data_IF_413321765022
#
_entry.id   IF_413321765022
#
_cell.length_a   1.000
_cell.length_b   1.000
_cell.length_c   1.000
_cell.angle_alpha   90.00
_cell.angle_beta   90.00
_cell.angle_gamma   90.00
#
_symmetry.space_group_name_H-M   'P 1'
#
loop_
_entity.id
_entity.type
_entity.pdbx_description
1 polymer ?
#
# COMPACT_ATOMS: atom_id res chain seq x y z
N UNK A 1 45.86 75.53 -28.66
CA UNK A 1 46.30 74.28 -28.84
C UNK A 1 45.10 73.54 -28.44
N UNK A 2 43.77 73.02 -29.47
CA UNK A 2 42.66 72.28 -29.10
C UNK A 2 43.23 70.79 -29.78
N UNK A 3 43.27 70.22 -28.34
CA UNK A 3 43.22 68.60 -28.33
C UNK A 3 42.03 67.63 -28.36
N UNK A 4 41.40 67.46 -29.90
CA UNK A 4 40.24 66.81 -29.95
C UNK A 4 40.58 65.09 -29.42
N UNK A 5 39.75 65.16 -28.14
CA UNK A 5 40.28 63.82 -27.74
C UNK A 5 38.65 62.68 -28.54
N UNK A 6 39.43 61.55 -29.53
CA UNK A 6 38.87 60.78 -29.82
C UNK A 6 37.72 59.75 -28.85
N UNK A 7 36.39 59.82 -28.97
CA UNK A 7 35.51 58.91 -28.43
C UNK A 7 36.28 57.52 -28.67
N UNK A 8 36.11 56.58 -27.82
CA UNK A 8 36.21 55.26 -27.66
C UNK A 8 35.07 54.73 -26.78
N UNK A 9 33.72 54.23 -27.22
CA UNK A 9 32.84 53.51 -26.97
C UNK A 9 33.63 52.18 -27.01
N UNK A 10 34.05 51.25 -25.86
CA UNK A 10 34.60 50.32 -25.48
C UNK A 10 33.60 50.10 -24.99
N UNK A 11 32.29 49.02 -25.78
CA UNK A 11 31.52 47.96 -25.14
C UNK A 11 32.52 46.83 -23.91
N UNK A 12 32.08 46.87 -22.89
CA UNK A 12 32.60 46.20 -22.24
C UNK A 12 31.84 45.16 -22.30
N UNK A 13 32.13 44.10 -23.12
CA UNK A 13 30.91 42.56 -22.66
C UNK A 13 31.13 42.10 -21.36
N UNK A 14 31.10 42.36 -20.67
CA UNK A 14 30.81 41.03 -19.25
C UNK A 14 30.54 39.99 -19.86
N UNK A 15 31.65 39.46 -20.21
CA UNK A 15 31.18 37.78 -20.30
C UNK A 15 31.11 37.14 -18.82
N UNK A 16 29.76 37.37 -18.44
CA UNK A 16 28.98 36.93 -17.55
C UNK A 16 29.22 34.81 -17.81
N UNK A 17 30.55 34.23 -17.63
CA UNK A 17 30.12 32.65 -17.27
C UNK A 17 29.29 32.51 -16.39
N UNK A 18 27.97 33.14 -16.55
CA UNK A 18 26.79 32.30 -15.90
C UNK A 18 27.14 31.22 -16.22
N UNK A 19 27.52 30.05 -15.96
CA UNK A 19 27.64 28.48 -16.25
C UNK A 19 26.31 27.82 -16.15
N UNK A 20 25.49 28.17 -17.15
CA UNK A 20 24.45 27.70 -17.42
C UNK A 20 24.45 25.42 -17.12
N UNK A 21 24.50 25.37 -15.94
CA UNK A 21 24.19 24.40 -15.26
C UNK A 21 22.69 24.31 -15.73
N UNK A 22 22.27 23.58 -16.82
CA UNK A 22 20.86 23.32 -16.96
C UNK A 22 20.92 22.28 -16.24
N UNK A 23 19.54 23.20 -15.18
CA UNK A 23 19.51 21.78 -14.08
C UNK A 23 18.11 21.10 -14.64
N UNK A 24 18.17 20.37 -15.38
CA UNK A 24 16.81 19.78 -16.04
C UNK A 24 15.77 19.25 -15.02
N UNK A 25 14.59 20.79 -15.13
CA UNK A 25 13.92 20.89 -14.21
C UNK A 25 12.39 19.82 -14.52
N UNK A 26 12.66 18.51 -14.14
CA UNK A 26 12.14 17.66 -14.53
C UNK A 26 10.77 16.78 -14.15
N UNK A 27 10.14 17.86 -12.46
CA UNK A 27 8.90 17.20 -12.17
C UNK A 27 8.77 18.76 -11.16
N UNK A 28 7.07 18.58 -11.33
CA UNK A 28 6.47 19.53 -10.49
C UNK A 28 6.25 18.70 -8.99
N UNK A 29 5.72 19.45 -7.83
CA UNK A 29 5.83 18.72 -6.93
C UNK A 29 4.43 18.05 -6.91
N UNK A 30 3.49 18.63 -7.57
CA UNK A 30 2.28 17.28 -7.96
C UNK A 30 2.96 16.14 -7.97
N UNK A 31 3.73 16.10 -9.17
CA UNK A 31 3.81 14.93 -10.05
C UNK A 31 5.35 13.74 -9.31
N UNK A 32 5.58 14.67 -8.00
CA UNK A 32 6.24 13.85 -6.97
C UNK A 32 5.94 13.71 -6.04
N UNK A 33 4.76 14.31 -5.42
CA UNK A 33 3.49 13.46 -4.64
C UNK A 33 2.95 12.40 -5.60
N UNK A 34 2.66 12.66 -6.77
CA UNK A 34 1.95 11.25 -7.62
C UNK A 34 2.88 10.45 -7.41
N UNK A 35 3.83 10.51 -7.99
CA UNK A 35 4.88 8.95 -7.85
C UNK A 35 5.18 8.17 -6.64
N UNK A 36 5.60 8.98 -5.67
CA UNK A 36 6.11 8.70 -4.51
C UNK A 36 4.52 7.99 -3.41
N UNK A 37 3.33 8.29 -3.72
CA UNK A 37 2.13 8.40 -3.29
C UNK A 37 1.90 9.08 -1.99
N UNK A 38 2.65 10.28 -2.08
CA UNK A 38 2.73 11.12 -0.67
C UNK A 38 1.98 12.28 -0.84
N UNK A 39 1.45 12.72 0.31
CA UNK A 39 0.91 14.41 0.17
C UNK A 39 1.35 15.05 -0.09
N UNK A 40 1.05 16.48 -1.21
CA UNK A 40 1.61 17.43 -1.08
C UNK A 40 2.42 18.24 -0.04
N UNK A 41 1.53 18.00 0.98
CA UNK A 41 2.15 18.59 2.25
C UNK A 41 3.46 18.09 2.31
N UNK A 42 3.94 16.83 2.67
CA UNK A 42 5.05 15.76 2.94
C UNK A 42 6.13 16.29 2.29
N UNK A 43 5.67 16.59 0.53
CA UNK A 43 6.95 16.78 -0.04
C UNK A 43 7.47 18.46 -0.26
N UNK A 44 6.48 19.35 0.28
CA UNK A 44 6.81 20.75 1.23
C UNK A 44 7.58 20.78 1.76
N UNK A 45 7.08 19.83 3.15
CA UNK A 45 7.78 19.52 4.16
C UNK A 45 9.30 19.23 4.10
N UNK A 46 9.46 18.17 3.59
CA UNK A 46 10.43 17.79 2.89
C UNK A 46 11.71 19.20 2.06
N UNK A 47 10.71 20.27 1.47
CA UNK A 47 12.30 20.78 1.01
C UNK A 47 11.89 22.09 1.85
N UNK A 48 11.25 22.22 2.82
CA UNK A 48 11.44 23.33 3.50
C UNK A 48 12.32 22.87 5.22
N UNK A 49 12.54 21.94 5.22
CA UNK A 49 12.96 21.01 6.40
C UNK A 49 14.53 20.95 6.20
N UNK A 50 14.94 20.56 4.78
CA UNK A 50 16.24 20.11 4.33
C UNK A 50 17.08 21.42 4.16
N UNK A 51 17.05 22.80 4.81
CA UNK A 51 17.48 23.65 4.59
C UNK A 51 18.05 24.26 3.30
N UNK A 52 18.19 25.52 3.50
CA UNK A 52 18.46 26.51 2.04
C UNK A 52 19.54 25.84 0.67
N UNK A 53 20.04 24.97 1.19
CA UNK A 53 21.03 24.68 0.14
C UNK A 53 20.32 23.29 -0.50
N UNK A 54 19.43 22.62 -0.19
CA UNK A 54 18.69 22.12 -0.68
C UNK A 54 17.65 22.77 -1.97
N UNK A 55 17.15 23.55 -1.52
CA UNK A 55 16.17 24.78 -2.59
C UNK A 55 17.18 25.50 -3.45
N UNK A 56 18.20 25.59 -3.01
CA UNK A 56 19.25 26.24 -4.48
C UNK A 56 20.08 24.97 -5.09
N UNK A 57 19.79 23.96 -4.65
CA UNK A 57 20.67 22.71 -5.59
C UNK A 57 19.49 21.86 -6.60
N UNK A 58 18.57 21.87 -5.71
CA UNK A 58 17.68 20.40 -6.56
C UNK A 58 16.26 21.63 -6.21
N UNK A 59 15.64 22.49 -6.31
CA UNK A 59 14.73 23.02 -6.40
C UNK A 59 15.15 24.28 -7.27
N UNK A 60 13.95 24.54 -8.85
CA UNK A 60 13.87 25.60 -9.53
C UNK A 60 12.85 26.35 -9.66
N UNK A 61 12.26 27.42 -9.66
CA UNK A 61 11.06 28.24 -10.04
C UNK A 61 11.04 28.85 -11.14
N UNK A 62 9.80 27.65 -11.83
CA UNK A 62 9.53 28.28 -13.40
C UNK A 62 8.31 29.44 -12.58
N UNK A 63 7.83 30.74 -13.78
CA UNK A 63 6.62 31.36 -13.96
C UNK A 63 5.80 30.35 -14.80
N UNK A 64 4.34 30.18 -14.55
CA UNK A 64 3.61 29.41 -15.51
C UNK A 64 3.06 30.35 -16.11
N UNK A 65 2.85 30.18 -17.59
CA UNK A 65 1.90 31.06 -18.55
C UNK A 65 0.77 31.81 -17.68
N UNK A 66 0.04 31.93 -16.42
CA UNK A 66 -0.73 32.49 -15.58
C UNK A 66 0.28 33.59 -14.70
N UNK A 67 0.98 33.68 -14.73
CA UNK A 67 2.14 34.60 -14.01
C UNK A 67 2.73 33.87 -12.36
N UNK A 68 1.82 32.51 -12.27
CA UNK A 68 2.50 31.69 -11.12
C UNK A 68 3.79 31.45 -10.70
N UNK A 69 4.68 31.64 -10.12
CA UNK A 69 5.91 30.62 -9.47
C UNK A 69 5.30 29.39 -8.79
N UNK A 70 6.20 28.67 -9.76
CA UNK A 70 5.98 26.89 -9.49
C UNK A 70 7.33 26.32 -8.77
N UNK A 71 7.45 25.61 -8.07
CA UNK A 71 8.71 25.13 -8.11
C UNK A 71 8.69 23.76 -8.33
N UNK A 72 9.95 23.24 -8.82
CA UNK A 72 10.27 22.08 -10.12
C UNK A 72 11.10 21.85 -9.47
N UNK A 73 11.28 19.94 -9.00
CA UNK A 73 11.97 19.11 -8.69
C UNK A 73 13.02 18.83 -9.41
N UNK A 74 14.65 18.80 -9.61
CA UNK A 74 15.38 18.13 -10.40
C UNK A 74 15.27 16.58 -10.01
N UNK A 75 15.49 15.87 -10.92
CA UNK A 75 15.81 14.21 -11.04
C UNK A 75 16.55 14.14 -9.23
N UNK A 76 17.87 14.42 -9.11
CA UNK A 76 18.70 14.55 -7.86
C UNK A 76 17.62 15.03 -6.23
N UNK A 77 17.05 15.44 -6.80
CA UNK A 77 16.28 16.09 -5.63
C UNK A 77 15.17 15.00 -5.93
N UNK A 78 14.62 14.79 -6.64
CA UNK A 78 13.23 13.34 -6.34
C UNK A 78 14.12 12.05 -6.19
N UNK A 79 15.24 11.77 -6.35
CA UNK A 79 15.82 10.53 -5.58
C UNK A 79 16.38 10.59 -4.13
N UNK A 80 16.70 12.04 -3.67
CA UNK A 80 16.93 12.34 -2.29
C UNK A 80 15.67 12.25 -1.41
N UNK A 81 14.67 13.21 -2.13
CA UNK A 81 13.26 13.09 -1.72
C UNK A 81 12.79 11.27 -1.65
N UNK A 82 12.97 10.38 -2.67
CA UNK A 82 13.00 9.51 -2.40
C UNK A 82 13.35 8.73 -1.34
N UNK A 83 14.61 8.33 -1.70
CA UNK A 83 15.67 8.03 -0.45
C UNK A 83 15.07 8.43 0.89
N UNK A 84 14.75 9.70 1.45
CA UNK A 84 14.75 9.92 2.43
C UNK A 84 12.91 9.56 3.06
N UNK A 85 12.14 9.28 1.71
CA UNK A 85 10.45 9.21 2.35
C UNK A 85 11.19 7.17 2.59
N UNK A 86 11.51 6.48 1.59
CA UNK A 86 11.84 5.48 1.85
C UNK A 86 12.82 5.30 3.29
N UNK A 87 14.04 5.56 3.43
CA UNK A 87 14.38 5.39 4.60
C UNK A 87 14.21 5.54 5.41
N UNK A 88 12.55 6.38 5.83
CA UNK A 88 12.01 6.55 7.02
C UNK A 88 11.04 5.14 7.12
N UNK A 89 11.15 4.15 5.98
CA UNK A 89 10.40 3.14 6.04
C UNK A 89 10.94 2.01 6.56
N UNK A 90 12.43 1.62 5.81
CA UNK A 90 13.38 1.01 6.00
C UNK A 90 13.71 0.64 7.44
N UNK A 91 13.68 1.51 8.26
CA UNK A 91 13.26 1.68 10.21
C UNK A 91 12.39 0.64 10.34
N UNK A 92 11.30 0.23 9.37
CA UNK A 92 10.17 -0.82 10.02
C UNK A 92 10.96 -2.27 9.51
N UNK A 93 11.95 -2.57 9.33
CA UNK A 93 12.58 -3.59 8.65
C UNK A 93 13.48 -4.55 10.05
N UNK A 94 14.43 -3.90 10.29
CA UNK A 94 15.05 -4.23 11.33
C UNK A 94 16.03 -3.52 12.02
N UNK A 95 15.50 -2.17 12.79
CA UNK A 95 16.22 -1.91 13.99
C UNK A 95 15.25 -1.31 15.18
N UNK A 96 15.28 -1.73 16.35
CA UNK A 96 14.38 -1.37 17.37
C UNK A 96 14.14 0.17 18.07
N UNK A 97 13.05 1.00 17.24
CA UNK A 97 13.30 2.21 17.62
C UNK A 97 12.55 2.42 18.98
N UNK A 98 13.82 2.66 20.15
CA UNK A 98 13.68 2.87 21.05
C UNK A 98 12.42 3.85 22.16
N UNK A 99 11.44 3.77 21.75
CA UNK A 99 10.38 4.21 21.81
C UNK A 99 9.68 3.34 22.80
N UNK A 100 9.96 2.71 24.75
CA UNK A 100 9.64 2.22 24.99
C UNK A 100 8.33 1.21 25.46
N UNK A 101 7.48 2.22 25.50
CA UNK A 101 5.84 2.24 25.73
C UNK A 101 5.48 1.96 24.29
N UNK A 102 5.70 2.41 23.34
CA UNK A 102 4.91 1.91 21.76
C UNK A 102 5.66 0.33 21.53
N UNK A 103 6.57 0.21 21.76
CA UNK A 103 7.00 -1.05 21.47
C UNK A 103 6.49 -2.34 22.56
N UNK A 104 6.31 -1.68 23.78
CA UNK A 104 5.34 -2.62 24.39
C UNK A 104 4.18 -3.12 24.59
N UNK A 105 3.25 -1.99 24.04
CA UNK A 105 2.19 -2.34 23.89
C UNK A 105 2.03 -3.19 21.97
N UNK A 106 2.97 -2.40 20.99
CA UNK A 106 2.69 -3.73 19.87
C UNK A 106 3.06 -4.66 20.43
N UNK A 107 4.44 -5.39 21.18
CA UNK A 107 4.38 -6.66 21.65
C UNK A 107 3.05 -7.11 22.08
N UNK A 108 2.19 -6.70 23.29
CA UNK A 108 1.13 -6.99 23.95
C UNK A 108 0.17 -7.47 22.96
N UNK A 109 0.22 -6.55 21.82
CA UNK A 109 -0.80 -6.61 20.24
C UNK A 109 -0.58 -8.01 19.76
N UNK A 110 0.31 -8.57 19.34
CA UNK A 110 1.30 -9.02 18.78
C UNK A 110 1.21 -10.69 19.27
N UNK A 111 1.40 -10.52 20.75
CA UNK A 111 1.55 -12.04 21.64
C UNK A 111 -0.30 -11.66 21.70
N UNK A 112 -0.96 -11.38 21.97
CA UNK A 112 -2.33 -11.28 21.89
C UNK A 112 -3.46 -11.89 20.53
N UNK A 113 -2.76 -11.28 19.36
CA UNK A 113 -2.76 -12.13 18.26
C UNK A 113 -2.72 -13.53 18.04
N UNK A 114 -1.48 -13.63 18.48
CA UNK A 114 -1.10 -15.02 18.49
C UNK A 114 -1.84 -15.95 19.31
N UNK A 115 -2.59 -15.77 20.21
CA UNK A 115 -3.25 -16.59 21.02
C UNK A 115 -4.86 -16.48 20.64
N UNK A 116 -5.20 -15.67 19.95
CA UNK A 116 -6.48 -15.68 19.51
C UNK A 116 -5.94 -16.39 18.18
N UNK A 117 -5.20 -16.56 17.62
CA UNK A 117 -4.94 -17.16 16.48
C UNK A 117 -4.81 -19.23 16.92
N UNK A 118 -4.38 -19.32 17.97
CA UNK A 118 -4.15 -20.55 18.74
C UNK A 118 -5.49 -21.04 19.30
N UNK A 119 -6.22 -20.22 19.88
CA UNK A 119 -7.62 -20.21 19.96
C UNK A 119 -8.80 -20.60 18.54
N UNK A 120 -8.47 -19.88 17.80
CA UNK A 120 -9.09 -20.12 16.31
C UNK A 120 -9.17 -21.12 16.16
N UNK A 121 -7.53 -21.72 15.88
CA UNK A 121 -7.08 -23.31 15.24
C UNK A 121 -7.83 -24.53 16.24
N UNK A 122 -8.15 -24.14 17.71
CA UNK A 122 -8.34 -25.41 18.43
C UNK A 122 -9.93 -25.16 18.22
N UNK A 123 -10.76 -24.13 18.18
CA UNK A 123 -12.64 -24.08 17.96
C UNK A 123 -12.63 -24.55 16.73
N UNK A 124 -11.83 -24.53 16.01
CA UNK A 124 -12.22 -24.77 14.42
C UNK A 124 -12.30 -26.62 14.31
N UNK A 125 -10.97 -27.32 15.20
CA UNK A 125 -10.90 -28.71 15.44
C UNK A 125 -12.01 -29.19 15.77
N UNK A 126 -12.94 -28.48 17.15
CA UNK A 126 -13.94 -28.73 17.97
C UNK A 126 -15.12 -29.15 16.72
N UNK A 127 -15.12 -28.23 16.00
CA UNK A 127 -15.94 -27.77 15.19
C UNK A 127 -15.95 -29.28 14.14
N UNK A 128 -14.72 -29.45 13.68
CA UNK A 128 -14.53 -30.26 12.73
C UNK A 128 -14.94 -31.57 13.50
N UNK A 129 -14.76 -31.85 14.76
CA UNK A 129 -15.33 -33.32 15.85
C UNK A 129 -16.80 -33.02 15.78
N UNK A 130 -17.67 -32.56 15.99
CA UNK A 130 -18.81 -31.77 15.89
C UNK A 130 -19.34 -32.27 14.61
N UNK A 131 -19.21 -31.71 13.64
CA UNK A 131 -19.89 -32.05 12.38
C UNK A 131 -19.84 -33.20 11.87
N UNK A 132 -18.52 -34.15 12.15
CA UNK A 132 -18.16 -35.66 11.89
C UNK A 132 -19.22 -36.23 12.66
N UNK A 133 -19.52 -35.90 14.02
CA UNK A 133 -20.54 -36.66 15.16
C UNK A 133 -22.01 -36.59 14.71
N UNK A 134 -22.31 -35.27 14.04
CA UNK A 134 -23.46 -35.24 13.19
C UNK A 134 -23.78 -35.96 11.83
N UNK A 135 -22.75 -35.89 11.14
CA UNK A 135 -22.65 -36.78 10.13
C UNK A 135 -23.00 -38.13 10.66
N UNK A 136 -22.41 -38.69 11.60
CA UNK A 136 -22.70 -40.06 12.12
C UNK A 136 -23.65 -40.58 12.74
N UNK A 137 -24.73 -39.31 13.44
CA UNK A 137 -26.01 -39.78 13.64
C UNK A 137 -27.11 -39.25 12.74
N UNK A 138 -26.53 -38.33 11.63
CA UNK A 138 -27.84 -38.53 10.20
C UNK A 138 -27.42 -40.18 9.50
N UNK A 139 -25.91 -40.51 9.42
CA UNK A 139 -26.26 -41.71 8.58
C UNK A 139 -26.71 -43.04 9.46
N UNK A 140 -26.36 -42.98 10.73
CA UNK A 140 -27.46 -43.90 11.72
C UNK A 140 -28.74 -43.87 11.22
N UNK A 141 -29.33 -42.84 11.90
CA UNK A 141 -30.87 -42.32 11.49
C UNK A 141 -31.67 -42.80 9.94
N UNK A 142 -31.08 -42.57 8.98
CA UNK A 142 -31.07 -43.05 7.89
C UNK A 142 -30.99 -44.17 7.42
N UNK A 143 -29.74 -44.92 8.21
CA UNK A 143 -30.12 -46.69 7.99
C UNK A 143 -30.99 -47.23 8.96
N UNK A 144 -31.43 -47.13 9.88
CA UNK A 144 -32.49 -46.87 10.78
C UNK A 144 -34.16 -46.82 10.27
N UNK A 145 -34.14 -45.62 9.29
CA UNK A 145 -35.28 -45.89 8.55
C UNK A 145 -35.52 -46.54 7.68
N UNK A 146 -34.50 -46.87 6.91
CA UNK A 146 -33.98 -48.03 5.55
C UNK A 146 -34.53 -49.25 6.20
N UNK A 147 -34.18 -49.78 7.72
CA UNK A 147 -34.56 -50.89 7.98
C UNK A 147 -36.07 -50.66 8.25
N UNK A 148 -36.40 -49.66 8.98
CA UNK A 148 -37.75 -49.60 9.56
C UNK A 148 -38.73 -49.62 8.28
N UNK A 149 -38.62 -49.16 7.32
CA UNK A 149 -39.31 -49.35 5.72
C UNK A 149 -40.41 -50.81 5.97
N UNK A 150 -41.18 -50.88 6.09
CA UNK A 150 -41.74 -52.27 5.75
C UNK A 150 -41.63 -52.84 4.30
N UNK A 151 -41.48 -53.87 4.19
CA UNK A 151 -40.90 -54.46 2.49
C UNK A 151 -41.98 -54.42 1.97
N UNK A 152 -41.70 -53.47 0.96
CA UNK A 152 -42.72 -52.82 -0.13
C UNK A 152 -43.85 -54.31 -0.10
N UNK A 153 -45.17 -53.44 0.45
CA UNK A 153 -46.70 -54.55 0.61
C UNK A 153 -46.83 -55.55 -0.66
N UNK A 154 -46.37 -57.06 -0.92
CA UNK A 154 -46.61 -57.51 -1.73
C UNK A 154 -47.97 -56.94 -2.37
N UNK A 155 -48.45 -56.62 -3.28
CA UNK A 155 -50.07 -56.18 -4.05
C UNK A 155 -50.61 -56.92 -3.44
N UNK A 156 -51.48 -57.02 -2.73
CA UNK A 156 -52.79 -57.27 -2.00
C UNK A 156 -53.81 -57.80 -3.40
N UNK A 157 -53.81 -56.88 -4.26
CA UNK A 157 -54.33 -56.84 -5.05
C UNK A 157 -54.56 -57.90 -6.38
N UNK A 158 -52.90 -58.14 -6.55
CA UNK A 158 -52.45 -59.53 -7.05
C UNK A 158 -53.28 -60.53 -6.86
N UNK A 159 -53.49 -60.93 -5.59
CA UNK A 159 -54.01 -61.97 -5.37
C UNK A 159 -55.32 -61.95 -5.22
N UNK A 160 -55.91 -60.80 -5.08
CA UNK A 160 -57.17 -60.83 -5.42
C UNK A 160 -58.07 -60.87 -6.75
N UNK A 161 -57.26 -60.48 -7.82
CA UNK A 161 -57.52 -60.83 -9.30
C UNK A 161 -56.83 -61.24 -10.02
N UNK A 162 -56.24 -62.65 -9.51
CA UNK A 162 -55.40 -63.71 -10.09
C UNK A 162 -56.44 -65.13 -10.02
N UNK A 163 -57.96 -64.92 -9.96
CA UNK A 163 -58.66 -66.13 -9.66
C UNK A 163 -60.29 -65.63 -10.73
N UNK A 164 -59.74 -65.41 -11.86
CA UNK A 164 -60.72 -65.38 -12.76
C UNK A 164 -60.03 -66.01 -14.04
N UNK A 165 -60.63 -67.49 -14.47
CA UNK A 165 -60.07 -68.26 -15.61
C UNK A 165 -60.68 -69.29 -15.70
N UNK A 166 -61.30 -70.07 -15.60
CA UNK A 166 -61.84 -71.21 -15.98
C UNK A 166 -62.89 -71.20 -16.53
#
# INVERSE_FOLDING_TARGET
>A
MSIETFTLSKSVTVKCQSLSKVVSCIFTVAEVAKKLDISRKTVYRYISENSIEFDREFVNVKVNDKGVKVKMITEKGFEYIKNKCFSRVDYLEDEPIKDNSNNELVSSLLEQLKQKDIQLAEKDKQILMLMEQAKNYQVLLQGQQMLSLPDKKKSIFKRLFSHSDD
#
